data_IF_565241880319
#
_entry.id   IF_565241880319
#
_cell.length_a   1.000
_cell.length_b   1.000
_cell.length_c   1.000
_cell.angle_alpha   90.00
_cell.angle_beta   90.00
_cell.angle_gamma   90.00
#
_symmetry.space_group_name_H-M   'P 1'
#
loop_
_entity.id
_entity.type
_entity.pdbx_description
1 polymer ?
#
# COMPACT_ATOMS: atom_id res chain seq x y z
N UNK A 1 -23.83 -6.50 -2.38
CA UNK A 1 -22.45 -5.97 -1.53
C UNK A 1 -21.11 -5.52 -1.70
N UNK A 2 -20.67 -4.66 -2.02
CA UNK A 2 -19.53 -4.64 -3.02
C UNK A 2 -18.12 -5.06 -1.68
N UNK A 3 -17.36 -5.09 -2.24
CA UNK A 3 -16.03 -5.32 -1.77
C UNK A 3 -15.59 -4.31 -0.32
N UNK A 4 -15.40 -3.01 -0.75
CA UNK A 4 -15.36 -1.59 -0.73
C UNK A 4 -16.48 -1.41 0.43
N UNK A 5 -18.27 -1.62 -0.02
CA UNK A 5 -19.02 -1.71 1.33
C UNK A 5 -18.95 -2.91 2.50
N UNK A 6 -17.75 -3.72 2.48
CA UNK A 6 -17.47 -4.86 3.21
C UNK A 6 -16.35 -4.05 4.29
N UNK A 7 -15.30 -3.62 3.15
CA UNK A 7 -14.35 -3.05 4.08
C UNK A 7 -14.77 -1.47 5.05
N UNK A 8 -15.33 -0.58 4.46
CA UNK A 8 -15.87 0.60 4.93
C UNK A 8 -16.62 0.00 6.25
N UNK A 9 -17.69 -0.98 6.18
CA UNK A 9 -18.17 -1.35 7.17
C UNK A 9 -17.51 -1.92 8.16
N UNK A 10 -16.39 -2.06 8.04
CA UNK A 10 -15.48 -2.88 8.91
C UNK A 10 -14.11 -2.03 9.28
N UNK A 11 -13.99 -0.85 9.32
CA UNK A 11 -12.97 -0.04 9.44
C UNK A 11 -13.03 1.37 10.22
N UNK A 12 -14.13 1.60 10.90
CA UNK A 12 -15.03 2.73 11.75
C UNK A 12 -14.16 2.15 12.97
N UNK A 13 -13.33 1.37 13.15
CA UNK A 13 -13.56 0.89 15.18
C UNK A 13 -11.93 1.03 15.27
N UNK A 14 -11.17 1.60 14.99
CA UNK A 14 -9.65 1.35 16.16
C UNK A 14 -9.81 2.94 17.16
N UNK A 15 -10.72 2.91 17.91
CA UNK A 15 -10.76 4.28 18.75
C UNK A 15 -11.32 3.13 20.07
N UNK A 16 -10.89 1.92 20.53
CA UNK A 16 -11.35 1.67 21.66
C UNK A 16 -12.92 0.80 21.79
N UNK A 17 -12.27 -0.55 22.40
CA UNK A 17 -13.21 -1.73 22.75
C UNK A 17 -13.93 -2.31 21.48
N UNK A 18 -14.05 -3.75 22.13
CA UNK A 18 -14.36 -4.94 21.77
C UNK A 18 -14.99 -5.28 20.48
N UNK A 19 -15.25 -6.50 20.17
CA UNK A 19 -15.81 -7.65 19.47
C UNK A 19 -16.41 -7.93 18.15
N UNK A 20 -15.97 -8.75 17.62
CA UNK A 20 -16.54 -9.46 16.68
C UNK A 20 -18.22 -9.44 15.46
N UNK A 21 -18.41 -9.91 14.87
CA UNK A 21 -18.94 -10.32 14.18
C UNK A 21 -19.07 -10.33 12.20
N UNK A 22 -18.98 -11.51 11.92
CA UNK A 22 -19.07 -12.47 10.23
C UNK A 22 -18.57 -11.60 9.43
N UNK A 23 -17.10 -13.18 8.84
CA UNK A 23 -16.96 -12.44 7.29
C UNK A 23 -16.52 -13.21 6.79
N UNK A 24 -16.00 -13.22 5.44
CA UNK A 24 -16.17 -13.57 4.39
C UNK A 24 -14.39 -14.36 4.61
N UNK A 25 -14.46 -15.74 4.12
CA UNK A 25 -13.43 -16.33 5.08
C UNK A 25 -11.66 -15.58 4.90
N UNK A 26 -12.01 -15.22 3.91
CA UNK A 26 -10.13 -14.38 3.39
C UNK A 26 -10.06 -13.60 3.80
N UNK A 27 -11.04 -12.50 5.04
CA UNK A 27 -10.86 -11.17 5.70
C UNK A 27 -10.33 -11.21 6.58
N UNK A 28 -10.85 -12.04 7.42
CA UNK A 28 -10.42 -12.96 9.21
C UNK A 28 -8.58 -12.71 9.15
N UNK A 29 -8.40 -13.88 8.20
CA UNK A 29 -6.96 -14.27 8.76
C UNK A 29 -5.92 -12.67 8.47
N UNK A 30 -6.65 -11.96 7.70
CA UNK A 30 -5.66 -10.50 7.61
C UNK A 30 -6.11 -9.55 8.58
N UNK A 31 -7.13 -9.92 9.01
CA UNK A 31 -7.69 -8.65 10.12
C UNK A 31 -7.14 -9.12 11.16
N UNK A 32 -6.83 -10.37 11.40
CA UNK A 32 -6.23 -11.20 12.79
C UNK A 32 -4.68 -11.46 12.54
N UNK A 33 -3.90 -11.48 11.94
CA UNK A 33 -3.00 -11.88 11.87
C UNK A 33 -1.65 -10.05 11.13
N UNK A 34 -2.19 -9.74 10.99
CA UNK A 34 -2.01 -8.42 10.28
C UNK A 34 -1.91 -7.11 10.99
N UNK A 35 -1.49 -6.47 11.35
CA UNK A 35 -1.45 -5.27 12.08
C UNK A 35 -1.41 -4.23 10.62
N UNK A 36 -2.42 -3.70 10.54
CA UNK A 36 -2.94 -2.42 9.37
C UNK A 36 -2.95 -0.79 10.25
N UNK A 37 -1.49 -0.71 9.99
CA UNK A 37 -1.31 1.28 10.94
C UNK A 37 -1.55 2.17 9.63
N UNK A 38 -2.52 2.79 9.38
CA UNK A 38 -2.72 4.45 9.03
C UNK A 38 -2.54 5.82 9.81
N UNK A 39 -1.36 6.46 9.83
CA UNK A 39 -1.02 7.25 11.17
C UNK A 39 -1.33 8.54 10.93
N UNK A 40 -1.56 9.22 11.69
CA UNK A 40 -2.83 10.46 11.92
C UNK A 40 -2.05 11.23 10.81
N UNK A 41 -1.07 11.89 10.66
CA UNK A 41 -0.06 12.65 10.03
C UNK A 41 -0.55 12.28 8.32
N UNK A 42 -0.30 11.00 8.60
CA UNK A 42 -0.98 9.96 7.09
C UNK A 42 -2.14 11.15 6.13
N UNK A 43 -3.14 11.39 6.85
CA UNK A 43 -4.40 12.01 6.42
C UNK A 43 -4.46 13.37 6.88
N UNK A 44 -3.67 14.31 7.57
CA UNK A 44 -3.56 15.33 8.02
C UNK A 44 -4.04 16.57 6.94
N UNK A 45 -3.76 16.35 5.53
CA UNK A 45 -4.63 17.25 4.56
C UNK A 45 -5.65 16.76 4.52
N UNK A 46 -6.32 15.82 4.41
CA UNK A 46 -7.79 15.70 4.37
C UNK A 46 -8.80 16.17 5.49
N UNK A 47 -7.85 15.82 6.56
CA UNK A 47 -8.36 16.26 8.11
C UNK A 47 -8.47 17.84 8.03
N UNK A 48 -7.20 18.85 7.53
CA UNK A 48 -7.37 19.98 7.21
C UNK A 48 -8.65 20.78 6.81
N UNK A 49 -9.04 20.01 5.93
CA UNK A 49 -10.04 20.69 4.22
C UNK A 49 -11.20 19.81 5.02
N UNK A 50 -11.41 19.14 6.64
CA UNK A 50 -12.30 19.03 6.84
C UNK A 50 -13.28 17.41 6.55
N UNK A 51 -12.52 16.53 6.19
CA UNK A 51 -12.68 15.38 5.87
C UNK A 51 -12.63 14.15 6.77
N UNK A 52 -13.61 13.14 6.91
CA UNK A 52 -13.62 12.67 7.78
C UNK A 52 -12.54 11.45 7.92
N UNK A 53 -12.09 10.60 8.49
CA UNK A 53 -11.46 9.06 7.64
C UNK A 53 -12.31 8.34 7.23
N UNK A 54 -13.39 8.05 7.35
CA UNK A 54 -14.57 6.86 6.70
C UNK A 54 -14.07 7.93 5.42
N UNK A 55 -14.65 9.20 5.46
CA UNK A 55 -14.87 10.15 3.55
C UNK A 55 -13.26 9.32 2.96
N UNK A 56 -11.90 9.30 3.51
CA UNK A 56 -11.13 8.80 2.91
C UNK A 56 -10.83 7.93 2.31
N UNK A 57 -11.20 6.71 3.64
CA UNK A 57 -12.08 4.79 3.05
C UNK A 57 -12.78 5.13 1.48
N UNK A 58 -13.77 6.17 2.09
CA UNK A 58 -14.85 6.06 0.72
C UNK A 58 -14.59 6.78 -0.44
N UNK A 59 -13.60 7.71 -0.65
CA UNK A 59 -12.89 8.14 -1.59
C UNK A 59 -12.04 7.56 -2.23
N UNK A 60 -11.28 6.13 -1.46
CA UNK A 60 -10.38 5.22 -2.10
C UNK A 60 -11.21 4.54 -3.10
N UNK A 61 -10.00 4.34 -4.29
CA UNK A 61 -10.68 3.45 -5.24
C UNK A 61 -10.74 1.74 -4.98
N UNK A 62 -11.96 1.09 -4.90
CA UNK A 62 -11.91 0.15 -4.74
C UNK A 62 -10.76 -0.67 -5.35
N UNK A 63 -10.46 -0.67 -6.57
CA UNK A 63 -9.18 -1.47 -7.06
C UNK A 63 -7.62 -1.14 -5.99
N UNK A 64 -7.88 0.27 -5.82
CA UNK A 64 -6.69 0.18 -4.73
C UNK A 64 -6.51 -0.26 -3.64
N UNK A 65 -7.99 -0.75 -3.18
CA UNK A 65 -8.12 -1.49 -1.49
C UNK A 65 -7.85 -2.98 -2.28
N UNK A 66 -8.07 -3.78 -3.14
CA UNK A 66 -7.88 -4.87 -3.84
C UNK A 66 -6.91 -5.06 -3.83
N UNK A 67 -5.44 -4.09 -4.87
CA UNK A 67 -4.27 -4.22 -4.20
C UNK A 67 -3.61 -4.09 -3.09
N UNK A 68 -3.95 -3.19 -2.18
CA UNK A 68 -3.53 -3.47 -0.66
C UNK A 68 -4.12 -4.94 -0.30
N UNK A 69 -4.87 -5.40 -0.25
CA UNK A 69 -5.62 -6.78 0.30
C UNK A 69 -4.63 -7.63 -0.73
N UNK A 70 -4.22 -8.27 -1.74
CA UNK A 70 -3.51 -8.87 -2.32
C UNK A 70 -1.82 -8.48 -2.03
N UNK A 71 -1.66 -7.13 -1.77
CA UNK A 71 -0.05 -7.28 -0.70
C UNK A 71 -0.36 -8.04 0.51
N UNK A 72 -1.29 -7.60 1.26
CA UNK A 72 -1.67 -8.30 2.73
C UNK A 72 -1.15 -9.99 2.55
N UNK A 73 -2.07 -10.39 1.63
CA UNK A 73 -1.65 -12.09 0.84
C UNK A 73 -0.79 -12.55 0.32
N UNK A 74 0.01 -10.99 -0.17
CA UNK A 74 1.49 -11.91 -0.39
C UNK A 74 2.16 -13.31 -0.15
N UNK A 75 2.58 -13.93 -0.64
CA UNK A 75 3.29 -15.31 0.19
C UNK A 75 2.29 -16.25 1.38
N UNK A 76 0.76 -15.63 1.51
CA UNK A 76 -0.17 -16.36 1.80
C UNK A 76 -0.10 -18.21 1.75
N UNK A 77 0.34 -18.68 3.16
CA UNK A 77 0.17 -19.94 3.07
C UNK A 77 -1.25 -20.64 2.85
N UNK A 78 -2.13 -21.59 1.97
CA UNK A 78 -3.64 -21.74 2.24
C UNK A 78 -3.44 -23.14 2.80
N UNK A 79 -2.00 -23.82 3.31
CA UNK A 79 -2.12 -25.44 4.15
C UNK A 79 -2.25 -24.37 5.27
N UNK A 80 -1.51 -23.72 6.26
CA UNK A 80 -1.29 -23.40 7.38
C UNK A 80 -2.46 -22.40 7.88
N UNK A 81 -3.15 -21.64 6.63
CA UNK A 81 -4.12 -20.65 6.75
C UNK A 81 -3.17 -18.85 7.37
N UNK A 82 -1.43 -18.92 6.86
CA UNK A 82 -0.60 -18.32 7.63
C UNK A 82 -0.32 -17.12 7.18
N UNK A 83 -0.66 -16.06 7.29
CA UNK A 83 -0.05 -14.50 6.56
C UNK A 83 1.26 -14.57 6.75
N UNK A 84 1.68 -14.42 5.20
CA UNK A 84 3.20 -13.62 5.83
C UNK A 84 3.43 -12.36 6.01
N UNK A 85 2.84 -11.82 5.89
CA UNK A 85 2.77 -9.88 6.50
C UNK A 85 2.55 -9.83 7.99
N UNK A 86 3.00 -9.17 9.26
CA UNK A 86 2.58 -9.07 10.36
C UNK A 86 2.34 -7.51 10.58
N UNK A 87 3.02 -6.76 9.80
CA UNK A 87 2.47 -5.65 9.88
C UNK A 87 2.62 -4.85 8.47
N UNK A 88 1.74 -3.54 8.43
CA UNK A 88 1.99 -2.54 7.15
C UNK A 88 1.74 -1.36 7.63
N UNK A 89 2.37 -0.17 7.36
CA UNK A 89 2.30 1.06 7.63
C UNK A 89 2.14 1.81 6.14
N UNK A 90 0.81 2.48 6.19
CA UNK A 90 0.52 3.17 5.23
C UNK A 90 0.46 4.92 5.53
N UNK A 91 1.14 5.18 4.04
CA UNK A 91 1.13 6.96 4.32
C UNK A 91 -0.04 7.75 2.93
N UNK A 92 -0.28 7.20 2.92
CA UNK A 92 -1.54 7.70 1.78
C UNK A 92 -2.28 6.69 1.04
N UNK A 93 -3.80 7.10 1.17
CA UNK A 93 -4.33 6.33 0.43
C UNK A 93 -5.35 7.83 -0.69
N UNK A 94 -5.85 8.05 -0.11
CA UNK A 94 -6.85 9.31 -0.38
C UNK A 94 -6.49 10.95 -0.16
N UNK A 95 -6.41 11.34 -0.94
CA UNK A 95 -6.31 12.80 0.15
C UNK A 95 -6.67 13.82 -1.24
N UNK A 96 -7.22 15.14 -0.72
CA UNK A 96 -7.75 15.91 -1.31
C UNK A 96 -6.68 16.62 -2.03
N UNK A 97 -6.35 17.40 -3.20
CA UNK A 97 -5.56 18.23 -4.07
C UNK A 97 -5.83 19.82 -3.71
N UNK A 98 -4.39 20.68 -3.84
CA UNK A 98 -4.76 21.88 -3.89
C UNK A 98 -4.44 22.51 -5.18
N UNK A 99 -4.20 21.33 -6.41
CA UNK A 99 -3.64 22.04 -7.91
C UNK A 99 -4.18 20.98 -8.89
N UNK A 100 -5.07 19.75 -8.17
CA UNK A 100 -5.60 19.06 -9.40
C UNK A 100 -4.34 18.15 -10.19
N UNK A 101 -3.89 16.91 -9.91
CA UNK A 101 -3.06 15.96 -11.02
C UNK A 101 -2.94 14.94 -10.26
N UNK A 102 -3.14 14.58 -9.02
CA UNK A 102 -2.77 13.72 -7.77
C UNK A 102 -3.20 12.22 -8.04
N UNK A 103 -2.90 11.32 -7.90
CA UNK A 103 -3.25 9.72 -8.19
C UNK A 103 -4.12 9.32 -7.26
N UNK A 104 -3.59 10.14 -6.11
CA UNK A 104 -4.49 9.94 -4.75
C UNK A 104 -5.76 10.44 -4.30
N UNK A 105 -6.07 11.51 -5.53
CA UNK A 105 -7.09 12.77 -5.28
C UNK A 105 -8.17 11.62 -6.33
N UNK A 106 -7.75 10.96 -7.01
CA UNK A 106 -8.77 10.11 -7.77
C UNK A 106 -9.10 8.83 -6.84
N UNK A 107 -8.13 8.67 -5.69
CA UNK A 107 -8.14 7.76 -4.87
C UNK A 107 -7.16 6.64 -5.36
N UNK A 108 -6.68 6.93 -6.31
CA UNK A 108 -6.01 5.73 -7.13
C UNK A 108 -4.67 5.61 -6.79
N UNK A 109 -4.03 5.97 -5.68
CA UNK A 109 -2.58 6.10 -5.06
C UNK A 109 -2.56 4.87 -3.32
N UNK A 110 -1.43 4.09 -3.71
CA UNK A 110 -1.03 3.54 -2.52
C UNK A 110 0.19 3.82 -1.71
N UNK A 111 0.13 4.14 -1.16
CA UNK A 111 1.35 4.57 -0.19
C UNK A 111 1.97 3.65 0.80
N UNK A 112 2.92 3.15 1.01
CA UNK A 112 3.76 2.17 2.33
C UNK A 112 4.50 3.13 3.03
N UNK A 113 4.79 2.79 3.95
CA UNK A 113 6.20 3.56 4.84
C UNK A 113 6.91 2.37 5.04
N UNK A 114 6.03 1.36 5.72
CA UNK A 114 6.85 0.32 6.27
C UNK A 114 6.04 -0.92 6.42
N UNK A 115 6.74 -2.04 5.96
CA UNK A 115 6.43 -3.84 5.59
C UNK A 115 7.00 -4.03 6.67
N UNK A 116 6.67 -5.57 7.31
CA UNK A 116 6.98 -6.35 8.58
C UNK A 116 7.10 -7.78 7.79
N UNK A 117 7.50 -8.59 7.24
CA UNK A 117 7.28 -9.77 7.10
C UNK A 117 7.08 -10.81 8.36
N UNK A 118 6.28 -11.92 8.84
CA UNK A 118 6.45 -13.16 9.56
C UNK A 118 8.09 -13.49 9.89
N UNK A 119 8.83 -13.55 8.70
CA UNK A 119 10.20 -13.95 9.01
C UNK A 119 10.86 -12.96 8.31
N UNK A 120 11.68 -12.36 9.15
CA UNK A 120 13.10 -11.26 8.60
C UNK A 120 12.67 -9.99 9.89
N UNK A 121 13.47 -9.01 9.22
CA UNK A 121 13.16 -7.69 9.74
C UNK A 121 12.19 -6.81 9.28
N UNK A 122 11.79 -5.85 10.30
CA UNK A 122 10.95 -4.67 9.02
C UNK A 122 11.71 -3.77 7.92
N UNK A 123 10.70 -3.93 6.92
CA UNK A 123 11.47 -3.24 6.05
C UNK A 123 10.67 -1.64 6.15
N UNK A 124 11.82 -0.82 6.71
CA UNK A 124 11.68 0.59 6.17
C UNK A 124 11.73 1.51 5.15
N UNK A 125 10.57 2.34 4.60
CA UNK A 125 10.81 2.52 2.75
C UNK A 125 11.65 4.19 2.96
N UNK A 126 12.70 3.51 3.19
CA UNK A 126 13.72 5.02 3.31
C UNK A 126 14.58 5.34 2.23
N UNK A 127 14.99 5.96 1.51
CA UNK A 127 16.83 6.00 0.95
C UNK A 127 17.56 6.14 1.61
N UNK A 128 17.66 5.81 3.03
CA UNK A 128 18.65 5.66 3.64
C UNK A 128 19.50 4.66 3.14
N UNK A 129 18.30 3.13 2.87
CA UNK A 129 19.09 1.94 2.14
C UNK A 129 19.13 1.99 0.69
N UNK A 130 20.36 2.39 0.24
CA UNK A 130 20.96 2.25 -1.43
C UNK A 130 19.69 1.40 -2.23
N UNK A 131 19.56 0.25 -1.93
CA UNK A 131 18.67 -0.94 -2.69
C UNK A 131 17.35 -1.31 -2.53
N UNK A 132 16.44 -1.61 -3.08
CA UNK A 132 15.06 -1.78 -3.24
C UNK A 132 15.22 -3.59 -2.40
N UNK A 133 14.48 -3.64 -1.29
CA UNK A 133 14.61 -5.03 -0.46
C UNK A 133 14.31 -6.16 -1.28
N UNK A 134 14.55 -7.34 -1.39
CA UNK A 134 14.47 -8.43 -2.08
C UNK A 134 12.67 -8.45 -2.35
N UNK A 135 11.93 -8.86 -0.81
CA UNK A 135 11.11 -8.93 -0.69
C UNK A 135 9.99 -8.00 -1.43
N UNK A 136 10.21 -6.54 -1.40
CA UNK A 136 9.38 -5.62 -1.86
C UNK A 136 9.71 -5.99 -3.79
N UNK A 137 10.43 -6.14 -4.01
CA UNK A 137 11.18 -6.01 -5.81
C UNK A 137 10.08 -7.37 -6.22
N UNK A 138 9.79 -8.59 -5.14
CA UNK A 138 9.02 -9.90 -5.86
C UNK A 138 7.58 -9.56 -5.40
N UNK A 139 6.67 -8.21 -4.44
CA UNK A 139 5.77 -8.00 -4.22
C UNK A 139 5.50 -6.60 -5.63
N UNK A 140 6.07 -6.07 -5.92
CA UNK A 140 5.95 -5.15 -7.06
C UNK A 140 6.08 -5.97 -8.36
N UNK A 141 7.25 -7.09 -8.73
CA UNK A 141 6.93 -7.79 -10.06
C UNK A 141 5.81 -8.08 -10.19
N UNK A 142 5.26 -9.55 -9.17
CA UNK A 142 4.21 -10.22 -9.42
C UNK A 142 2.73 -8.66 -9.25
N UNK A 143 2.53 -7.90 -8.86
CA UNK A 143 1.45 -6.95 -8.81
C UNK A 143 1.29 -6.08 -10.07
N UNK A 144 2.35 -5.88 -10.73
CA UNK A 144 2.64 -5.65 -12.29
C UNK A 144 2.32 -6.94 -13.12
N UNK A 145 2.93 -8.29 -12.88
CA UNK A 145 2.33 -9.48 -13.88
C UNK A 145 0.89 -9.32 -13.95
N UNK A 146 0.30 -9.33 -12.69
CA UNK A 146 -1.29 -9.87 -12.20
C UNK A 146 -2.01 -8.63 -12.75
N UNK A 147 -1.28 -7.37 -13.50
CA UNK A 147 -2.30 -5.93 -14.08
C UNK A 147 -2.54 -5.54 -12.83
N UNK A 148 -2.23 -5.75 -11.32
CA UNK A 148 -3.09 -4.64 -10.13
C UNK A 148 -2.78 -3.18 -10.10
N UNK A 149 -1.21 -3.53 -10.69
CA UNK A 149 -0.61 -1.80 -10.70
C UNK A 149 -0.20 -1.60 -11.84
N UNK A 150 -0.05 0.22 -12.41
CA UNK A 150 0.57 0.66 -14.04
C UNK A 150 1.57 1.11 -13.26
N UNK A 151 1.90 1.88 -12.37
CA UNK A 151 3.25 2.49 -11.96
C UNK A 151 3.90 2.39 -10.63
N UNK A 152 4.79 2.69 -10.42
CA UNK A 152 5.47 2.38 -8.88
C UNK A 152 6.45 3.29 -8.94
N UNK A 153 6.10 3.84 -7.52
CA UNK A 153 7.74 4.50 -7.03
C UNK A 153 8.34 4.31 -5.66
N UNK A 154 9.53 4.26 -5.54
CA UNK A 154 10.24 4.12 -4.27
C UNK A 154 11.28 4.65 -3.79
N UNK A 155 11.86 4.94 -2.74
CA UNK A 155 12.76 5.47 -2.51
C UNK A 155 14.64 5.11 -2.31
N UNK A 156 14.39 3.54 -3.30
CA UNK A 156 15.45 3.05 -3.61
C UNK A 156 16.12 2.83 -5.16
N UNK A 157 17.68 2.43 -5.63
CA UNK A 157 17.68 2.77 -6.60
C UNK A 157 17.61 0.81 -6.67
N UNK A 158 16.87 0.91 -7.99
CA UNK A 158 15.94 -0.71 -8.42
C UNK A 158 16.89 -0.72 -9.35
N UNK A 159 16.79 -2.20 -9.37
CA UNK A 159 17.60 -3.03 -10.30
C UNK A 159 16.49 -3.94 -10.94
N UNK A 160 17.18 -3.99 -12.50
CA UNK A 160 16.22 -4.41 -13.43
C UNK A 160 16.68 -4.64 -14.92
N UNK A 161 16.02 -6.26 -15.92
CA UNK A 161 16.71 -6.43 -16.74
C UNK A 161 16.05 -5.97 -17.57
N UNK A 162 16.40 -4.88 -18.45
CA UNK A 162 15.47 -4.36 -20.01
C UNK A 162 14.95 -4.95 -20.98
N UNK A 163 14.59 -5.15 -22.16
CA UNK A 163 14.05 -5.73 -23.12
C UNK A 163 15.05 -6.48 -23.85
N UNK A 164 16.73 -6.07 -24.10
CA UNK A 164 17.82 -6.56 -24.23
C UNK A 164 18.47 -7.44 -23.31
N UNK A 165 17.39 -8.01 -22.31
CA UNK A 165 18.28 -8.61 -21.09
C UNK A 165 19.47 -8.05 -20.34
N UNK A 166 19.71 -6.76 -20.87
CA UNK A 166 20.92 -6.24 -19.76
C UNK A 166 20.53 -5.66 -18.56
N UNK A 167 21.36 -5.83 -17.20
CA UNK A 167 21.05 -5.37 -15.96
C UNK A 167 20.94 -4.06 -15.74
N UNK A 168 20.07 -3.70 -15.63
CA UNK A 168 19.95 -1.56 -15.65
C UNK A 168 20.28 -1.79 -14.00
N UNK A 169 20.86 -0.93 -13.31
CA UNK A 169 20.65 -0.16 -12.50
C UNK A 169 20.38 1.11 -12.39
N UNK A 170 18.93 1.60 -11.75
CA UNK A 170 18.96 2.62 -11.89
C UNK A 170 17.89 3.96 -10.57
N UNK A 171 18.19 4.70 -10.17
CA UNK A 171 17.14 5.35 -9.20
C UNK A 171 15.65 5.34 -10.05
N UNK A 172 14.71 4.67 -9.02
CA UNK A 172 13.62 3.82 -10.03
C UNK A 172 13.22 5.59 -11.49
N UNK A 173 13.42 5.09 -12.32
CA UNK A 173 13.34 6.60 -13.03
C UNK A 173 12.17 6.84 -13.47
N UNK A 174 11.43 8.30 -12.42
CA UNK A 174 10.85 9.08 -12.37
C UNK A 174 11.45 10.28 -11.80
N UNK A 175 13.08 10.69 -12.44
CA UNK A 175 14.05 11.88 -12.09
C UNK A 175 12.99 13.79 -12.68
N UNK A 176 12.07 13.83 -11.55
CA UNK A 176 11.66 15.23 -11.86
C UNK A 176 11.12 15.83 -10.07
N UNK A 177 10.66 16.72 -9.72
CA UNK A 177 10.37 17.33 -8.39
C UNK A 177 9.10 16.04 -8.16
N UNK A 178 8.63 15.49 -8.50
CA UNK A 178 7.94 13.75 -8.01
C UNK A 178 8.96 12.91 -6.64
N UNK A 179 10.25 12.77 -7.37
CA UNK A 179 11.22 11.63 -6.33
C UNK A 179 11.46 12.42 -5.47
N UNK A 180 11.40 13.68 -5.12
CA UNK A 180 11.50 14.10 -3.23
C UNK A 180 10.55 13.75 -2.56
N UNK A 181 9.33 13.79 -3.40
CA UNK A 181 8.57 13.46 -2.79
C UNK A 181 8.04 11.48 -2.09
N UNK A 182 8.92 10.77 -2.84
CA UNK A 182 8.62 9.60 -2.75
C UNK A 182 9.99 9.11 -1.90
N UNK A 183 10.81 9.39 -0.82
CA UNK A 183 12.17 9.74 -0.34
C UNK A 183 11.63 8.79 1.05
N UNK A 184 10.48 8.81 1.42
CA UNK A 184 10.13 8.01 2.64
C UNK A 184 9.00 6.55 2.88
N UNK A 185 8.33 6.39 1.88
CA UNK A 185 7.49 5.33 0.97
C UNK A 185 8.00 4.70 -0.40
N UNK A 186 6.69 3.80 -0.90
CA UNK A 186 6.53 3.26 -1.88
C UNK A 186 5.51 3.93 -2.51
N UNK A 187 5.74 4.25 -3.43
CA UNK A 187 3.80 4.37 -4.32
C UNK A 187 3.56 3.02 -5.46
N UNK A 188 2.45 2.70 -5.16
CA UNK A 188 1.62 2.58 -6.34
C UNK A 188 0.50 3.10 -6.86
N UNK A 189 0.71 3.26 -8.18
CA UNK A 189 -0.37 4.02 -8.91
C UNK A 189 -1.64 2.68 -9.49
N UNK A 190 -2.92 2.51 -9.59
CA UNK A 190 -3.84 1.69 -10.18
C UNK A 190 -3.86 2.29 -11.39
N UNK A 191 -4.29 1.81 -12.22
CA UNK A 191 -4.94 2.23 -14.06
C UNK A 191 -6.10 2.96 -13.51
N UNK A 192 -6.50 4.12 -14.30
CA UNK A 192 -7.48 4.82 -15.06
C UNK A 192 -8.63 3.73 -15.08
#
# INVERSE_FOLDING_TARGET
MTAKEEIIKNLTVLTNNSCTSKISFIYYDILRECEIEFPADSWALARSKGYTFDQVLQNTNERTFNLLLWILRYDFDETNHAIFIQKIVLSSLWRPSNNGTSPHEDGRGLDIIKIKPNIGKEIVCASSTPSEPGFLVKIRTAAFQNKLANQYFSPWIMYYYNKEGKLIEEANRGITENERIHLTHVHFTIGK
#
